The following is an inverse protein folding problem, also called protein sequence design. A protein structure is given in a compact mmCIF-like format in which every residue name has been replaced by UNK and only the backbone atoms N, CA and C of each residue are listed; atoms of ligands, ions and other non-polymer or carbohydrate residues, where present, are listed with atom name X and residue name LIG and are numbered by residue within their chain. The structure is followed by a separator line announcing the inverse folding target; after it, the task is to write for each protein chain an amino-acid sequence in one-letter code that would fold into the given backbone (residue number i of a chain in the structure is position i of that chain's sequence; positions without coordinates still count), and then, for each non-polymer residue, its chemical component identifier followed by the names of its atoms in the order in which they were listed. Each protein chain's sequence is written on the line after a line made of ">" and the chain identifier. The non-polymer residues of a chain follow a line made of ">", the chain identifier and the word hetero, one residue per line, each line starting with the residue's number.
data_IF_354702895952
#
_entry.id   IF_354702895952
#
_cell.length_a   1.000
_cell.length_b   1.000
_cell.length_c   1.000
_cell.angle_alpha   90.00
_cell.angle_beta   90.00
_cell.angle_gamma   90.00
#
_symmetry.space_group_name_H-M   'P 1'
#
loop_
_entity.id
_entity.type
_entity.pdbx_description
1 polymer ?
#
# COMPACT_ATOMS: atom_id res chain seq x y z
N UNK A 1 -4.18 10.53 11.00
CA UNK A 1 -4.54 9.82 9.75
C UNK A 1 -3.31 9.13 9.05
N UNK A 2 -3.53 7.87 8.70
CA UNK A 2 -2.47 7.39 8.50
C UNK A 2 -2.50 7.30 7.16
N UNK A 3 -1.45 7.36 5.99
CA UNK A 3 -1.01 8.13 5.22
C UNK A 3 0.05 7.11 4.62
N UNK A 4 -0.32 6.84 2.86
CA UNK A 4 0.29 5.94 1.87
C UNK A 4 1.74 5.85 1.88
N UNK A 5 2.66 6.60 2.54
CA UNK A 5 3.63 6.79 3.17
C UNK A 5 4.37 6.39 4.61
N UNK A 6 2.94 6.22 5.20
CA UNK A 6 3.63 5.58 6.62
C UNK A 6 3.10 3.92 6.42
N UNK A 7 2.42 3.39 5.59
CA UNK A 7 2.17 1.95 5.57
C UNK A 7 3.80 1.47 4.51
N UNK A 8 4.25 2.64 3.62
CA UNK A 8 5.38 2.67 2.74
C UNK A 8 6.44 1.95 3.50
N UNK A 9 6.68 2.83 5.29
CA UNK A 9 7.68 2.80 5.90
C UNK A 9 7.31 1.28 6.94
N UNK A 10 5.98 1.27 7.41
CA UNK A 10 6.16 -0.03 7.59
C UNK A 10 6.26 -1.43 7.24
N UNK A 11 5.50 -1.39 5.63
CA UNK A 11 6.06 -2.37 5.08
C UNK A 11 7.22 -3.07 4.37
N UNK A 12 8.10 -1.96 4.86
CA UNK A 12 9.79 -1.48 4.21
C UNK A 12 9.70 -1.92 3.03
N UNK A 13 8.67 -1.27 2.19
CA UNK A 13 8.35 -0.71 0.85
C UNK A 13 8.43 0.63 0.25
N UNK A 14 9.05 1.05 -1.25
CA UNK A 14 8.73 2.09 -1.82
C UNK A 14 7.40 2.55 -1.89
N UNK A 15 6.70 3.24 -1.80
CA UNK A 15 5.28 4.03 -1.98
C UNK A 15 4.65 3.78 -3.64
N UNK A 16 5.97 3.66 -4.55
CA UNK A 16 5.71 3.31 -6.30
C UNK A 16 5.47 1.60 -5.99
N UNK A 17 5.96 0.61 -5.13
CA UNK A 17 5.79 -0.59 -4.72
C UNK A 17 4.38 -0.71 -4.24
N UNK A 18 3.81 0.00 -3.16
CA UNK A 18 2.27 -0.11 -2.62
C UNK A 18 1.31 0.23 -3.96
N UNK A 19 1.91 0.83 -5.18
CA UNK A 19 1.36 1.73 -6.06
C UNK A 19 1.01 0.67 -6.74
N UNK A 20 1.56 -0.38 -7.49
CA UNK A 20 1.79 -1.46 -7.77
C UNK A 20 1.13 -2.53 -7.37
N UNK A 21 0.92 -2.63 -6.39
CA UNK A 21 0.20 -3.46 -5.28
C UNK A 21 -1.69 -2.91 -5.34
N UNK A 22 -1.49 -1.91 -5.05
CA UNK A 22 -3.17 -1.45 -5.45
C UNK A 22 -3.46 -1.56 -6.47
N UNK A 23 -2.26 -1.15 -7.45
CA UNK A 23 -3.15 -0.73 -8.75
C UNK A 23 -3.00 -2.39 -9.72
N UNK A 24 -2.65 -3.28 -9.02
CA UNK A 24 -2.88 -4.94 -9.20
C UNK A 24 -2.15 -4.91 -10.61
N UNK A 25 -0.69 -4.34 -10.72
CA UNK A 25 0.70 -4.96 -11.46
C UNK A 25 1.05 -6.11 -11.35
N UNK A 26 1.23 -6.97 -12.26
CA UNK A 26 1.76 -8.63 -11.93
C UNK A 26 3.12 -8.82 -11.47
N UNK A 27 3.78 -7.48 -11.53
CA UNK A 27 5.29 -7.59 -10.91
C UNK A 27 5.37 -7.30 -9.58
N UNK A 28 4.66 -7.59 -8.56
CA UNK A 28 5.00 -7.38 -7.50
C UNK A 28 4.93 -8.90 -6.81
N UNK A 29 6.01 -9.40 -5.79
CA UNK A 29 5.86 -10.71 -5.48
C UNK A 29 4.99 -10.82 -3.98
N UNK A 30 4.31 -12.15 -4.32
CA UNK A 30 3.36 -12.50 -3.25
C UNK A 30 3.87 -12.09 -2.20
N UNK A 31 5.05 -12.35 -1.39
CA UNK A 31 5.96 -12.09 -0.14
C UNK A 31 5.86 -10.06 -0.44
N UNK A 32 5.83 -9.34 -0.82
CA UNK A 32 5.59 -8.29 -0.58
C UNK A 32 4.67 -7.64 -0.68
N UNK A 33 2.88 -8.18 -1.63
CA UNK A 33 2.00 -8.42 -1.20
C UNK A 33 1.34 -8.29 0.14
N UNK A 34 1.69 -9.87 0.59
CA UNK A 34 1.48 -9.86 1.91
C UNK A 34 1.70 -8.69 3.09
N UNK A 35 3.11 -8.79 2.98
CA UNK A 35 3.75 -7.14 3.98
C UNK A 35 2.86 -5.93 4.20
N UNK A 36 2.86 -5.35 2.63
CA UNK A 36 1.81 -4.27 2.40
C UNK A 36 0.43 -4.09 3.27
N UNK A 37 -0.27 -5.61 2.85
CA UNK A 37 -1.55 -6.01 3.55
C UNK A 37 -1.90 -6.07 4.52
N UNK A 38 -0.85 -6.19 5.10
CA UNK A 38 -0.48 -6.54 6.57
C UNK A 38 0.27 -5.50 7.42
N UNK A 39 0.80 -4.62 7.12
CA UNK A 39 1.18 -3.06 7.11
C UNK A 39 -0.44 -2.09 6.96
N UNK A 40 -1.09 -2.19 6.28
CA UNK A 40 -2.36 -1.79 5.75
C UNK A 40 -3.60 -2.23 7.01
N UNK A 41 -3.30 -3.43 7.47
CA UNK A 41 -4.37 -3.87 8.75
C UNK A 41 -4.23 -2.97 10.11
N UNK A 42 -2.45 -3.26 10.32
CA UNK A 42 -2.07 -3.05 11.31
C UNK A 42 -2.00 -1.67 11.63
N UNK A 43 -1.85 -0.89 10.66
CA UNK A 43 -2.40 0.62 10.49
C UNK A 43 -3.23 0.99 10.71
N UNK A 44 -4.19 0.39 10.54
CA UNK A 44 -5.74 0.58 9.78
C UNK A 44 -5.62 1.42 8.87
N UNK A 45 -5.20 1.14 7.78
CA UNK A 45 -4.97 2.48 6.34
C UNK A 45 -6.00 1.68 5.65
N UNK A 46 -7.45 2.74 5.18
CA UNK A 46 -8.45 2.50 4.04
C UNK A 46 -7.72 3.47 3.48
N UNK A 47 -7.49 2.96 2.04
CA UNK A 47 -6.74 3.31 1.08
C UNK A 47 -8.50 4.11 0.83
N UNK A 48 -7.77 5.80 0.84
CA UNK A 48 -9.53 6.44 0.45
C UNK A 48 -9.11 6.30 -1.38
N UNK A 49 -10.39 5.65 -1.50
CA UNK A 49 -10.36 5.20 -3.10
C UNK A 49 -11.45 6.70 -3.71
N UNK A 50 -11.93 8.08 -2.48
CA UNK A 50 -12.14 8.91 -3.24
C UNK A 50 -10.90 10.00 -3.79
N UNK A 51 -10.25 9.05 -3.53
CA UNK A 51 -8.78 10.15 -4.57
C UNK A 51 -9.27 9.98 -6.35
N UNK A 52 -10.29 11.02 -6.46
CA UNK A 52 -10.70 10.99 -7.74
C UNK A 52 -10.54 12.26 -8.11
N UNK A 53 -9.75 12.89 -9.00
CA UNK A 53 -9.05 13.68 -9.75
C UNK A 53 -9.69 15.10 -9.20
N UNK A 54 -9.13 15.78 -9.23
CA UNK A 54 -9.76 17.63 -9.10
C UNK A 54 -8.40 17.51 -10.24
#
# INVERSE_FOLDING_TARGET
>A
MVTINEVAKAAGVSISTISRVINQSNSVSLATKNKVMEAIRELGYTPNISAKKD
#
